data_IF_472782993003
#
_entry.id   IF_472782993003
#
_cell.length_a   1.000
_cell.length_b   1.000
_cell.length_c   1.000
_cell.angle_alpha   90.00
_cell.angle_beta   90.00
_cell.angle_gamma   90.00
#
_symmetry.space_group_name_H-M   'P 1'
#
loop_
_entity.id
_entity.type
_entity.pdbx_description
1 polymer ?
#
# COMPACT_ATOMS: atom_id res chain seq x y z
N UNK A 1 0.87 31.09 0.85
CA UNK A 1 0.41 29.76 1.11
C UNK A 1 0.86 28.89 -0.19
N UNK A 2 1.70 27.87 0.42
CA UNK A 2 2.34 26.75 -1.07
C UNK A 2 0.99 26.16 -1.44
N UNK A 3 0.62 26.34 -2.66
CA UNK A 3 -0.04 25.68 -3.42
C UNK A 3 0.65 24.18 -3.80
N UNK A 4 -0.34 23.32 -2.86
CA UNK A 4 -0.47 22.13 -2.87
C UNK A 4 -1.07 20.84 -4.13
N UNK A 5 -0.20 19.93 -5.03
CA UNK A 5 -1.36 19.47 -5.82
C UNK A 5 -2.81 19.10 -4.97
N UNK A 6 -3.19 19.53 -6.31
CA UNK A 6 -4.72 18.87 -5.97
C UNK A 6 -4.91 17.17 -5.62
N UNK A 7 -5.93 16.92 -4.35
CA UNK A 7 -6.06 15.37 -4.33
C UNK A 7 -6.94 15.39 -5.40
N UNK A 8 -7.10 13.91 -6.05
CA UNK A 8 -8.41 13.91 -7.02
C UNK A 8 -8.61 12.29 -6.02
N UNK A 9 -10.56 12.41 -5.49
CA UNK A 9 -11.35 11.64 -5.09
C UNK A 9 -11.38 10.09 -6.18
N UNK A 10 -11.01 9.04 -5.93
CA UNK A 10 -10.82 8.01 -6.50
C UNK A 10 -12.51 7.48 -6.42
N UNK A 11 -12.64 6.95 -7.55
CA UNK A 11 -14.24 6.07 -7.71
C UNK A 11 -13.92 5.23 -6.80
N UNK A 12 -14.58 4.81 -5.61
CA UNK A 12 -14.55 3.56 -5.18
C UNK A 12 -14.87 2.16 -6.25
N UNK A 13 -13.96 1.48 -6.21
CA UNK A 13 -14.56 0.11 -6.82
C UNK A 13 -15.63 -0.61 -6.25
N UNK A 14 -16.83 -0.62 -7.22
CA UNK A 14 -18.45 -0.76 -6.41
C UNK A 14 -18.30 -2.19 -6.19
N UNK A 15 -18.20 -2.95 -5.55
CA UNK A 15 -18.15 -4.54 -5.30
C UNK A 15 -19.71 -4.95 -6.30
N UNK A 16 -20.60 -4.25 -6.79
CA UNK A 16 -21.68 -4.34 -7.36
C UNK A 16 -21.11 -4.31 -8.82
N UNK A 17 -20.00 -4.00 -9.48
CA UNK A 17 -19.73 -3.48 -10.79
C UNK A 17 -18.99 -4.96 -11.29
N UNK A 18 -18.24 -5.79 -9.63
CA UNK A 18 -17.39 -6.69 -10.06
C UNK A 18 -18.05 -8.18 -9.45
N UNK A 19 -19.27 -9.25 -10.16
CA UNK A 19 -19.29 -10.53 -9.62
C UNK A 19 -18.54 -11.58 -9.10
N UNK A 20 -17.00 -11.50 -9.04
CA UNK A 20 -16.49 -11.77 -8.94
C UNK A 20 -15.82 -11.80 -7.80
N UNK A 21 -16.07 -10.02 -6.95
CA UNK A 21 -15.59 -9.97 -5.63
C UNK A 21 -16.29 -10.43 -4.62
N UNK A 22 -15.20 -10.76 -3.59
CA UNK A 22 -15.87 -11.04 -2.38
C UNK A 22 -17.21 -10.40 -1.72
N UNK A 23 -17.63 -10.91 -0.71
CA UNK A 23 -18.66 -9.97 0.30
C UNK A 23 -17.60 -8.85 0.78
N UNK A 24 -18.10 -8.14 0.99
CA UNK A 24 -17.06 -7.00 1.93
C UNK A 24 -17.22 -8.07 3.18
N UNK A 25 -16.37 -7.80 3.77
CA UNK A 25 -16.17 -8.37 5.56
C UNK A 25 -16.42 -6.93 5.90
N UNK A 26 -16.61 -6.66 7.03
CA UNK A 26 -16.87 -6.41 8.82
C UNK A 26 -15.37 -6.29 8.80
N UNK A 27 -15.20 -5.56 10.22
CA UNK A 27 -14.34 -5.57 10.89
C UNK A 27 -13.95 -7.15 11.39
N UNK A 28 -12.10 -7.35 11.40
CA UNK A 28 -12.41 -8.61 11.42
C UNK A 28 -12.88 -9.12 12.92
N UNK A 29 -13.31 -10.21 13.14
CA UNK A 29 -14.18 -10.94 14.44
C UNK A 29 -13.08 -11.03 15.36
N UNK A 30 -11.87 -11.15 15.30
CA UNK A 30 -11.01 -10.85 16.76
C UNK A 30 -10.18 -9.33 16.95
N UNK A 31 -10.93 -8.69 16.47
CA UNK A 31 -10.58 -6.68 16.93
C UNK A 31 -9.04 -6.33 15.94
N UNK A 32 -8.58 -7.31 15.48
CA UNK A 32 -7.01 -7.06 15.00
C UNK A 32 -7.43 -6.64 13.65
N UNK A 33 -6.13 -6.18 13.12
CA UNK A 33 -5.88 -5.50 11.67
C UNK A 33 -4.81 -5.78 11.08
N UNK A 34 -4.87 -6.20 10.28
CA UNK A 34 -3.34 -6.88 9.63
C UNK A 34 -2.99 -6.25 8.71
N UNK A 35 -2.01 -5.66 8.61
CA UNK A 35 -1.15 -4.61 7.68
C UNK A 35 -0.53 -5.15 6.96
N UNK A 36 -0.10 -4.76 5.71
CA UNK A 36 1.60 -5.42 4.88
C UNK A 36 1.92 -4.52 3.80
N UNK A 37 3.14 -3.95 3.72
CA UNK A 37 3.43 -2.69 3.28
C UNK A 37 4.29 -4.01 1.90
N UNK A 38 4.62 -3.74 0.96
CA UNK A 38 5.41 -4.20 -0.20
C UNK A 38 5.84 -4.16 -1.62
N UNK A 39 7.10 -3.17 -1.36
CA UNK A 39 7.52 -3.30 -2.65
C UNK A 39 7.65 -4.35 -3.66
N UNK A 40 6.83 -4.92 -4.60
CA UNK A 40 6.86 -5.92 -5.40
C UNK A 40 7.67 -5.74 -6.94
N UNK A 41 8.47 -4.61 -7.16
CA UNK A 41 9.35 -4.76 -8.22
C UNK A 41 8.82 -5.09 -9.51
N UNK A 42 7.33 -4.37 -9.86
CA UNK A 42 6.47 -5.01 -11.15
C UNK A 42 6.56 -6.72 -10.95
N UNK A 43 6.74 -7.45 -10.26
CA UNK A 43 6.48 -8.92 -9.93
C UNK A 43 7.79 -9.53 -10.34
N UNK A 44 9.02 -8.52 -10.51
CA UNK A 44 10.13 -9.19 -10.67
C UNK A 44 10.55 -10.16 -9.60
N UNK A 45 11.70 -10.91 -10.29
CA UNK A 45 12.46 -11.61 -8.96
C UNK A 45 13.69 -11.25 -8.89
N UNK A 46 14.19 -10.19 -7.91
CA UNK A 46 15.77 -10.07 -8.24
C UNK A 46 17.00 -10.46 -7.03
N UNK A 47 17.25 -11.70 -7.27
CA UNK A 47 18.47 -12.36 -6.23
C UNK A 47 19.35 -11.89 -5.91
N UNK A 48 20.25 -11.50 -6.79
CA UNK A 48 21.53 -10.54 -6.89
C UNK A 48 21.50 -9.55 -7.14
N UNK A 49 22.55 -8.56 -7.04
CA UNK A 49 22.83 -7.23 -7.68
C UNK A 49 23.46 -7.47 -9.16
N UNK A 50 23.95 -8.19 -9.89
CA UNK A 50 24.12 -8.40 -11.28
C UNK A 50 22.97 -9.08 -12.11
N UNK A 51 21.78 -9.04 -11.44
CA UNK A 51 20.42 -8.98 -12.32
C UNK A 51 19.93 -7.91 -12.50
N UNK A 52 20.39 -6.42 -12.15
CA UNK A 52 20.08 -5.26 -12.23
C UNK A 52 20.80 -4.85 -13.66
N UNK A 53 21.81 -5.68 -14.18
CA UNK A 53 22.76 -5.42 -14.89
C UNK A 53 22.25 -6.13 -16.29
N UNK A 54 22.52 -7.50 -15.93
CA UNK A 54 21.97 -8.23 -17.03
C UNK A 54 20.62 -8.92 -17.19
N UNK A 55 19.70 -7.90 -16.20
CA UNK A 55 17.91 -8.47 -16.08
C UNK A 55 17.43 -7.34 -16.69
N UNK A 56 18.09 -6.07 -17.00
CA UNK A 56 17.05 -5.22 -17.14
C UNK A 56 16.37 -4.64 -17.87
N UNK A 57 16.38 -5.74 -18.83
CA UNK A 57 15.41 -5.64 -20.41
C UNK A 57 13.75 -6.48 -19.28
N UNK A 58 13.94 -7.08 -18.29
CA UNK A 58 13.01 -7.55 -17.88
C UNK A 58 11.85 -6.56 -17.41
N UNK A 59 12.39 -5.23 -17.06
CA UNK A 59 12.02 -4.18 -16.73
C UNK A 59 11.21 -3.66 -17.65
N UNK A 60 11.45 -4.05 -18.93
CA UNK A 60 10.37 -3.40 -20.23
C UNK A 60 9.92 -4.14 -20.82
N UNK A 61 9.95 -5.88 -20.32
CA UNK A 61 8.95 -6.52 -21.43
C UNK A 61 8.77 -7.82 -20.22
N UNK A 62 7.35 -8.54 -21.31
CA UNK A 62 7.27 -9.55 -20.18
C UNK A 62 7.98 -10.52 -20.83
N UNK A 63 7.75 -11.51 -18.96
CA UNK A 63 8.83 -12.71 -18.77
C UNK A 63 7.76 -13.78 -18.43
N UNK A 64 8.25 -15.14 -17.79
CA UNK A 64 7.32 -16.10 -18.09
C UNK A 64 7.22 -15.99 -16.65
N UNK A 65 8.45 -16.03 -15.71
CA UNK A 65 8.68 -15.94 -14.72
C UNK A 65 7.76 -14.93 -13.90
N UNK A 66 7.31 -13.98 -14.53
CA UNK A 66 6.33 -12.98 -13.27
C UNK A 66 5.07 -13.72 -13.06
N UNK A 67 4.31 -14.23 -14.03
CA UNK A 67 3.29 -14.91 -13.30
C UNK A 67 3.69 -15.80 -12.19
N UNK A 68 4.06 -16.52 -12.23
CA UNK A 68 4.39 -17.78 -10.83
C UNK A 68 4.83 -16.75 -9.85
N UNK A 69 5.66 -15.84 -9.77
CA UNK A 69 6.11 -15.20 -9.17
C UNK A 69 4.95 -14.04 -8.54
N UNK A 70 3.59 -13.28 -9.17
CA UNK A 70 2.28 -13.04 -8.84
C UNK A 70 1.48 -13.45 -8.29
N UNK A 71 1.80 -14.92 -8.13
CA UNK A 71 1.07 -16.33 -7.77
C UNK A 71 1.12 -16.22 -6.36
N UNK A 72 2.58 -16.19 -5.75
CA UNK A 72 3.47 -16.55 -4.85
C UNK A 72 2.71 -15.38 -3.77
N UNK A 73 3.27 -13.98 -4.51
CA UNK A 73 2.94 -13.14 -3.64
C UNK A 73 1.43 -12.76 -3.64
N UNK A 74 0.48 -13.49 -4.62
CA UNK A 74 -1.08 -13.16 -4.42
C UNK A 74 -1.50 -14.07 -3.02
N UNK A 75 -0.55 -15.28 -2.92
CA UNK A 75 -0.93 -16.14 -1.49
C UNK A 75 -0.46 -15.87 -0.36
N UNK A 76 0.48 -15.18 0.02
CA UNK A 76 1.12 -14.22 0.89
C UNK A 76 0.37 -13.26 1.19
N UNK A 77 -0.57 -12.27 0.09
CA UNK A 77 -1.31 -11.01 0.73
C UNK A 77 -2.80 -11.29 1.33
N UNK A 78 -3.01 -12.73 0.98
CA UNK A 78 -4.44 -13.23 1.51
C UNK A 78 -4.24 -13.36 2.95
N UNK A 79 -3.44 -13.33 3.91
CA UNK A 79 -3.64 -13.59 5.18
C UNK A 79 -3.42 -11.81 5.73
N UNK A 80 -3.34 -10.97 5.37
CA UNK A 80 -3.73 -9.54 5.74
C UNK A 80 -4.99 -8.68 5.46
N UNK A 81 -5.54 -8.13 5.97
CA UNK A 81 -6.49 -7.06 5.87
C UNK A 81 -6.50 -5.71 4.97
N UNK A 82 -5.31 -5.31 4.75
CA UNK A 82 -4.95 -3.95 4.53
C UNK A 82 -3.48 -3.94 3.64
N UNK A 83 -3.35 -3.85 2.25
CA UNK A 83 -2.24 -4.38 1.78
C UNK A 83 -1.74 -3.13 1.12
N UNK A 84 -0.15 -2.40 0.98
CA UNK A 84 0.31 -1.24 0.49
C UNK A 84 1.07 -1.81 -0.79
N UNK A 85 1.25 -1.99 -1.96
CA UNK A 85 1.64 -2.81 -3.00
C UNK A 85 2.21 -1.13 -3.40
N UNK A 86 3.71 -1.41 -3.90
CA UNK A 86 4.76 -0.10 -4.77
C UNK A 86 5.08 -1.02 -5.55
N UNK A 87 5.66 -0.06 -7.19
CA UNK A 87 6.15 -0.40 -7.87
C UNK A 87 5.25 -1.87 -8.74
N UNK A 88 4.07 -1.28 -8.68
CA UNK A 88 3.09 -2.33 -9.53
C UNK A 88 2.96 -1.86 -11.12
N UNK A 89 2.62 -2.68 -11.98
CA UNK A 89 2.31 -2.45 -13.29
C UNK A 89 0.81 -2.01 -13.09
N UNK A 90 0.16 -1.26 -13.87
CA UNK A 90 -0.81 -0.78 -14.43
C UNK A 90 -1.68 -1.47 -15.80
N UNK A 91 -0.92 -2.29 -16.01
CA UNK A 91 -1.57 -2.79 -17.69
C UNK A 91 -0.69 -2.71 -18.51
N UNK A 92 0.42 -2.32 -18.84
CA UNK A 92 1.17 -2.18 -19.68
C UNK A 92 1.74 -3.25 -20.01
N UNK A 93 2.61 -3.34 -21.53
CA UNK A 93 3.29 -3.83 -22.45
C UNK A 93 4.22 -5.07 -21.38
N UNK A 94 4.95 -4.67 -20.31
CA UNK A 94 5.77 -5.07 -19.31
C UNK A 94 5.35 -5.75 -18.42
N UNK A 95 4.08 -5.44 -18.13
CA UNK A 95 3.37 -6.76 -17.57
C UNK A 95 2.29 -7.56 -18.18
N UNK A 96 2.40 -7.83 -19.51
CA UNK A 96 1.64 -7.91 -21.20
C UNK A 96 0.26 -7.42 -20.64
N UNK A 97 0.11 -6.31 -20.05
CA UNK A 97 -1.45 -5.86 -20.17
C UNK A 97 -2.29 -5.97 -18.97
N UNK A 98 -1.69 -6.98 -18.53
CA UNK A 98 -2.24 -7.46 -17.05
C UNK A 98 -2.10 -6.20 -15.64
N UNK A 99 -3.16 -5.49 -15.27
CA UNK A 99 -3.12 -4.88 -14.36
C UNK A 99 -2.82 -5.07 -13.22
N UNK A 100 -2.11 -5.03 -12.40
CA UNK A 100 -1.21 -6.28 -11.27
C UNK A 100 -1.89 -6.29 -9.56
N UNK A 101 -2.49 -4.32 -9.52
CA UNK A 101 -3.12 -4.31 -8.25
C UNK A 101 -4.57 -5.30 -8.80
N UNK A 102 -5.26 -5.41 -9.35
CA UNK A 102 -6.57 -6.00 -10.11
C UNK A 102 -6.22 -7.85 -9.92
N UNK A 103 -5.25 -7.88 -10.64
CA UNK A 103 -4.61 -9.61 -10.77
C UNK A 103 -4.57 -9.90 -9.13
N UNK A 104 -3.33 -9.19 -8.14
CA UNK A 104 -3.32 -9.42 -7.12
C UNK A 104 -4.46 -9.51 -6.14
N UNK A 105 -5.14 -8.39 -6.41
CA UNK A 105 -6.65 -8.29 -5.53
C UNK A 105 -7.63 -9.64 -5.85
N UNK A 106 -7.42 -10.36 -6.75
CA UNK A 106 -8.14 -11.28 -7.36
C UNK A 106 -7.66 -12.89 -6.36
N UNK A 107 -6.15 -13.39 -6.57
CA UNK A 107 -5.57 -14.18 -6.07
C UNK A 107 -5.52 -13.65 -4.51
N UNK A 108 -5.89 -13.02 -3.65
CA UNK A 108 -4.93 -12.82 -2.20
C UNK A 108 -6.73 -12.54 -1.78
N UNK A 109 -8.17 -12.81 -3.15
CA UNK A 109 -9.57 -12.60 -2.15
C UNK A 109 -10.07 -11.25 -1.68
N UNK A 110 -9.39 -10.35 -2.63
CA UNK A 110 -10.05 -8.75 -1.76
C UNK A 110 -11.43 -8.53 -2.54
N UNK A 111 -11.87 -7.88 -1.69
CA UNK A 111 -12.98 -7.04 -2.28
C UNK A 111 -13.14 -5.79 -2.69
N UNK A 112 -11.85 -4.92 -2.31
CA UNK A 112 -11.40 -3.65 -2.55
C UNK A 112 -10.37 -3.48 -3.24
N UNK A 113 -10.11 -3.11 -4.15
CA UNK A 113 -8.54 -2.81 -4.46
C UNK A 113 -8.47 -1.09 -5.66
N UNK A 114 -7.54 -0.82 -5.13
CA UNK A 114 -6.95 0.83 -6.13
C UNK A 114 -6.10 0.98 -6.41
N UNK A 115 -6.09 1.38 -7.76
CA UNK A 115 -4.62 2.12 -8.59
C UNK A 115 -4.40 3.26 -8.29
N UNK A 116 -3.25 3.74 -7.96
CA UNK A 116 -2.67 5.46 -7.78
C UNK A 116 -1.54 5.13 -9.23
N UNK A 117 -1.80 5.54 -10.52
CA UNK A 117 -0.99 6.09 -11.27
C UNK A 117 -0.30 7.10 -11.66
N UNK A 118 0.82 6.60 -11.03
CA UNK A 118 1.80 8.00 -11.09
C UNK A 118 2.82 8.51 -12.22
N UNK A 119 2.62 7.52 -13.05
CA UNK A 119 3.98 7.84 -14.12
C UNK A 119 3.51 7.07 -15.58
N UNK A 120 2.79 7.74 -16.68
CA UNK A 120 2.49 6.84 -17.55
C UNK A 120 3.54 6.86 -18.47
N UNK A 121 3.87 5.96 -19.41
CA UNK A 121 5.00 5.80 -20.08
C UNK A 121 4.47 5.38 -21.38
N UNK A 122 2.87 5.37 -21.48
CA UNK A 122 2.08 5.17 -22.47
C UNK A 122 2.08 3.88 -22.66
N UNK A 123 2.11 2.80 -23.79
CA UNK A 123 1.61 1.67 -23.64
C UNK A 123 3.09 0.45 -23.02
N UNK A 124 3.90 1.16 -23.28
CA UNK A 124 5.31 0.54 -22.39
C UNK A 124 5.56 0.50 -20.95
N UNK A 125 5.16 1.55 -20.27
CA UNK A 125 5.21 1.20 -19.19
C UNK A 125 4.66 1.76 -18.12
N UNK A 126 3.45 1.45 -16.91
CA UNK A 126 2.62 2.10 -16.24
C UNK A 126 3.19 2.01 -15.23
N UNK A 127 3.95 3.25 -14.25
CA UNK A 127 4.00 2.89 -12.92
C UNK A 127 3.27 3.24 -11.94
N UNK A 128 3.30 2.59 -11.16
CA UNK A 128 1.92 2.36 -10.14
C UNK A 128 2.07 2.42 -8.46
N UNK A 129 0.97 2.30 -7.92
CA UNK A 129 1.55 1.99 -6.54
C UNK A 129 -0.15 1.35 -6.53
N UNK A 130 -0.22 0.40 -5.66
CA UNK A 130 -1.87 -0.21 -5.27
C UNK A 130 -2.17 -0.01 -3.81
N UNK A 131 -3.76 -0.46 -3.39
CA UNK A 131 -3.48 -0.63 -2.23
C UNK A 131 -5.10 -2.24 -2.39
N UNK A 132 -4.99 -3.06 -1.60
CA UNK A 132 -6.14 -4.08 -1.46
C UNK A 132 -6.25 -4.19 -0.04
N UNK A 133 -7.55 -3.88 -0.25
CA UNK A 133 -8.32 -3.71 1.10
C UNK A 133 -9.54 -5.12 1.40
N UNK A 134 -9.50 -6.10 2.55
CA UNK A 134 -11.01 -6.26 2.81
C UNK A 134 -11.92 -5.49 3.52
N UNK A 135 -11.62 -4.58 4.16
CA UNK A 135 -12.40 -3.35 4.81
C UNK A 135 -12.63 -2.11 3.48
N UNK A 136 -13.94 -1.72 3.86
CA UNK A 136 -14.74 -0.62 2.55
C UNK A 136 -13.87 0.48 3.23
N UNK A 137 -12.85 1.40 2.23
CA UNK A 137 -12.70 2.50 3.08
C UNK A 137 -13.88 3.59 3.11
N UNK A 138 -14.17 4.28 3.72
CA UNK A 138 -15.16 5.27 4.16
C UNK A 138 -14.40 6.92 3.49
N UNK A 139 -13.66 7.07 2.98
CA UNK A 139 -12.45 8.01 2.24
C UNK A 139 -11.51 7.23 1.35
N UNK A 140 -11.66 7.23 0.34
CA UNK A 140 -10.26 7.72 -0.26
C UNK A 140 -10.01 8.38 -1.33
N UNK A 141 -8.66 8.98 -1.11
CA UNK A 141 -8.06 10.41 -2.05
C UNK A 141 -6.99 9.44 -2.50
N UNK A 142 -6.53 10.61 -3.70
CA UNK A 142 -5.24 10.11 -4.50
C UNK A 142 -4.56 11.58 -4.60
N UNK A 143 -3.18 11.15 -3.85
CA UNK A 143 -2.53 12.09 -3.92
C UNK A 143 -1.06 12.40 -4.68
N UNK A 144 -1.08 13.52 -5.84
CA UNK A 144 0.66 13.62 -6.65
C UNK A 144 1.17 14.42 -5.52
N UNK A 145 2.36 13.04 -5.49
CA UNK A 145 3.27 13.75 -4.02
C UNK A 145 4.26 14.88 -4.88
N UNK A 146 4.57 16.17 -4.34
CA UNK A 146 5.35 17.09 -4.56
C UNK A 146 6.85 16.51 -5.33
N UNK A 147 7.08 17.35 -6.58
CA UNK A 147 8.43 16.70 -6.46
C UNK A 147 8.57 15.93 -8.55
N UNK A 148 9.74 15.38 -8.90
CA UNK A 148 9.04 14.77 -10.21
C UNK A 148 7.93 13.91 -10.30
N UNK A 149 7.36 13.13 -11.79
CA UNK A 149 6.45 12.35 -11.65
C UNK A 149 6.93 10.81 -11.38
N UNK A 150 6.21 10.32 -10.64
CA UNK A 150 6.46 8.81 -10.54
C UNK A 150 6.37 8.43 -9.00
N UNK A 151 6.18 9.34 -8.05
CA UNK A 151 5.89 9.66 -6.90
C UNK A 151 4.42 9.89 -6.37
N UNK A 152 3.78 8.99 -5.49
CA UNK A 152 2.39 9.41 -4.72
C UNK A 152 1.97 8.98 -3.23
N UNK A 153 1.22 9.42 -2.99
CA UNK A 153 0.47 8.44 -2.24
C UNK A 153 -1.83 8.42 -1.85
N UNK A 154 -2.05 7.34 -1.26
CA UNK A 154 -3.19 7.23 -1.19
C UNK A 154 -3.76 7.71 0.14
N UNK A 155 -4.53 7.72 0.73
CA UNK A 155 -4.69 8.12 1.90
C UNK A 155 -6.23 7.40 2.11
N UNK A 156 -6.57 6.53 2.69
CA UNK A 156 -8.23 5.54 2.82
C UNK A 156 -8.24 6.15 4.78
N UNK A 157 -9.36 6.10 4.72
CA UNK A 157 -10.11 6.40 6.38
C UNK A 157 -10.68 5.12 6.10
N UNK A 158 -10.44 4.24 6.56
CA UNK A 158 -11.53 2.85 7.78
C UNK A 158 -11.98 3.73 9.23
N UNK A 159 -13.04 3.27 9.14
CA UNK A 159 -14.28 3.98 9.82
C UNK A 159 -14.90 5.24 9.54
N UNK A 160 -15.42 5.96 10.56
CA UNK A 160 -16.23 7.24 11.16
C UNK A 160 -16.00 7.66 12.40
N UNK A 161 -16.01 9.46 12.44
CA UNK A 161 -15.59 9.85 12.95
C UNK A 161 -14.62 9.76 13.66
N UNK A 162 -14.29 10.52 15.01
CA UNK A 162 -12.93 10.87 15.72
C UNK A 162 -12.08 9.72 15.68
N UNK A 163 -12.30 8.47 15.92
CA UNK A 163 -11.85 6.83 15.93
C UNK A 163 -11.30 6.55 14.88
N UNK A 164 -11.60 7.11 13.43
CA UNK A 164 -11.75 6.72 12.00
C UNK A 164 -9.91 6.66 12.09
N UNK A 165 -9.62 5.54 11.30
CA UNK A 165 -8.07 5.51 11.11
C UNK A 165 -7.68 6.19 9.70
N UNK A 166 -6.82 6.66 9.76
CA UNK A 166 -6.41 7.08 8.60
C UNK A 166 -4.95 6.03 7.90
N UNK A 167 -4.97 5.77 6.95
CA UNK A 167 -3.83 5.25 6.23
C UNK A 167 -3.48 5.32 5.19
N UNK A 168 -2.14 6.03 5.56
CA UNK A 168 -1.49 6.55 3.98
C UNK A 168 -0.32 5.69 3.67
N UNK A 169 -1.14 4.93 2.41
CA UNK A 169 -0.29 4.47 1.59
C UNK A 169 1.04 5.26 0.89
N UNK A 170 2.30 5.14 0.67
CA UNK A 170 2.99 6.05 -0.16
C UNK A 170 4.49 5.35 -0.82
N UNK A 171 4.80 6.05 -1.66
CA UNK A 171 6.20 5.57 -2.22
C UNK A 171 6.93 7.03 -2.82
N UNK A 172 7.91 7.32 -1.84
CA UNK A 172 8.60 8.56 -1.50
C UNK A 172 10.19 8.55 -2.74
N UNK A 173 10.04 9.56 -2.79
CA UNK A 173 11.19 10.02 -3.66
C UNK A 173 13.14 9.75 -2.69
N UNK A 174 13.85 9.23 -3.72
CA UNK A 174 14.95 8.35 -3.36
C UNK A 174 16.00 10.08 -2.86
N UNK A 175 15.88 11.31 -3.09
CA UNK A 175 16.46 12.27 -2.95
C UNK A 175 15.66 12.96 -1.73
N UNK A 176 16.44 13.21 -0.84
CA UNK A 176 16.45 13.74 0.69
C UNK A 176 15.84 14.89 0.12
N UNK A 177 16.01 15.85 -0.47
CA UNK A 177 15.02 17.52 -0.19
C UNK A 177 13.53 17.64 -0.87
N UNK A 178 13.78 16.47 -1.80
CA UNK A 178 12.08 15.84 -2.42
C UNK A 178 11.33 15.27 -1.31
N UNK A 179 11.89 14.31 -0.54
CA UNK A 179 11.12 13.80 0.43
C UNK A 179 10.53 14.52 1.14
N UNK A 180 11.78 15.91 1.83
CA UNK A 180 11.02 16.10 3.15
C UNK A 180 10.32 16.97 2.78
N UNK A 181 9.96 17.60 1.37
CA UNK A 181 9.02 18.16 0.70
C UNK A 181 7.73 17.21 0.77
N UNK A 182 7.85 16.26 0.39
CA UNK A 182 6.66 15.07 0.68
C UNK A 182 6.31 15.00 1.63
N UNK A 183 7.05 14.27 2.55
CA UNK A 183 6.49 14.30 4.43
C UNK A 183 6.08 15.63 4.60
N UNK A 184 6.38 16.44 4.30
CA UNK A 184 5.64 17.87 5.08
C UNK A 184 4.05 17.73 4.05
N UNK A 185 3.84 17.20 3.33
CA UNK A 185 2.74 17.27 2.67
C UNK A 185 2.06 16.30 3.44
N UNK A 186 2.00 15.05 3.46
CA UNK A 186 1.85 14.21 4.11
C UNK A 186 1.63 14.69 5.89
N UNK A 187 2.09 15.21 6.25
CA UNK A 187 2.10 15.93 7.96
C UNK A 187 0.53 16.72 7.84
N UNK A 188 0.16 17.46 7.02
CA UNK A 188 -0.89 18.30 6.47
C UNK A 188 -1.78 17.68 6.06
N UNK A 189 -1.54 16.33 5.50
CA UNK A 189 -2.85 15.30 5.07
C UNK A 189 -3.42 14.92 6.31
N UNK A 190 -2.40 14.19 7.30
CA UNK A 190 -3.25 13.73 8.29
C UNK A 190 -2.66 13.84 9.74
N UNK A 191 -2.84 15.30 9.73
CA UNK A 191 -2.80 16.72 11.10
C UNK A 191 -3.89 16.49 11.93
N UNK A 192 -5.25 16.02 10.95
CA UNK A 192 -6.20 16.08 11.67
C UNK A 192 -6.66 14.73 12.14
N UNK A 193 -6.39 13.83 12.24
CA UNK A 193 -6.74 12.34 11.89
C UNK A 193 -6.29 12.11 13.39
N UNK A 194 -6.22 11.09 14.85
CA UNK A 194 -6.14 10.86 16.25
C UNK A 194 -5.12 9.20 15.53
N UNK A 195 -6.09 8.29 15.03
CA UNK A 195 -5.29 6.57 14.81
C UNK A 195 -4.87 7.55 13.41
N UNK A 196 -3.31 6.84 13.17
CA UNK A 196 -2.65 7.47 11.84
C UNK A 196 -1.63 6.04 11.58
N UNK A 197 -1.70 5.58 10.55
CA UNK A 197 -0.77 4.54 10.19
C UNK A 197 -0.59 5.39 8.74
N UNK A 198 1.25 5.31 8.58
CA UNK A 198 1.70 5.56 7.20
C UNK A 198 2.94 4.20 6.78
N UNK A 199 2.60 3.76 6.38
CA UNK A 199 2.87 2.50 4.92
C UNK A 199 3.69 2.74 4.18
N UNK A 200 4.98 2.16 3.48
CA UNK A 200 5.24 1.37 2.02
C UNK A 200 6.93 2.09 2.04
N UNK A 201 7.61 2.36 0.75
CA UNK A 201 8.69 2.26 0.75
C UNK A 201 9.44 4.24 0.87
N UNK A 202 9.87 4.58 2.12
CA UNK A 202 9.56 5.55 2.15
C UNK A 202 11.16 6.19 1.94
N UNK A 203 12.21 5.04 1.04
CA UNK A 203 13.59 5.43 0.91
C UNK A 203 14.34 5.97 1.78
N UNK A 204 14.53 5.89 3.07
CA UNK A 204 15.24 6.45 4.14
C UNK A 204 14.82 5.48 5.32
N UNK A 205 15.95 5.68 6.56
CA UNK A 205 15.79 5.06 7.65
C UNK A 205 14.90 5.68 8.62
N UNK A 206 14.20 4.50 9.62
CA UNK A 206 12.92 5.18 10.46
C UNK A 206 13.56 6.28 11.69
N UNK A 207 14.91 6.91 11.74
CA UNK A 207 15.61 7.67 12.45
C UNK A 207 15.53 9.57 11.72
N UNK A 208 15.73 8.81 10.64
CA UNK A 208 15.37 10.20 9.21
C UNK A 208 13.95 10.64 9.61
N UNK A 209 13.03 9.73 9.16
CA UNK A 209 11.30 9.66 10.09
C UNK A 209 11.20 10.69 10.78
N UNK A 210 11.70 10.18 11.79
CA UNK A 210 11.08 10.32 13.48
C UNK A 210 11.80 11.48 13.93
N UNK A 211 12.78 11.64 13.67
CA UNK A 211 13.82 12.63 14.27
C UNK A 211 13.99 13.66 13.42
N UNK A 212 14.74 13.79 11.90
CA UNK A 212 14.88 14.79 11.66
C UNK A 212 14.04 14.87 10.31
N UNK A 213 12.66 14.83 9.93
CA UNK A 213 11.86 14.99 8.95
C UNK A 213 10.63 15.71 9.87
N UNK A 214 9.72 16.12 8.41
CA UNK A 214 8.24 17.06 8.95
C UNK A 214 7.69 16.20 10.12
N UNK A 215 7.70 14.93 10.17
CA UNK A 215 7.24 13.55 10.82
C UNK A 215 6.80 13.99 12.18
N UNK A 216 8.13 14.31 12.94
CA UNK A 216 8.84 14.66 13.91
C UNK A 216 7.90 14.47 15.08
N UNK A 217 7.24 15.46 14.88
CA UNK A 217 6.11 15.87 15.96
C UNK A 217 4.24 15.56 16.15
N UNK A 218 4.80 14.71 15.30
CA UNK A 218 3.74 13.87 14.86
C UNK A 218 3.77 12.63 16.30
N UNK A 219 4.61 12.25 17.06
CA UNK A 219 4.63 11.33 18.42
C UNK A 219 4.73 9.75 17.31
N UNK A 220 5.44 9.63 16.21
CA UNK A 220 4.94 8.37 15.60
C UNK A 220 5.92 7.90 15.72
N UNK A 221 5.70 6.25 15.81
CA UNK A 221 6.54 4.78 16.30
C UNK A 221 6.62 4.03 14.90
N UNK A 222 8.09 3.88 14.28
CA UNK A 222 8.51 2.42 14.05
C UNK A 222 8.36 1.50 14.66
N UNK A 223 7.41 0.67 14.19
CA UNK A 223 7.65 -1.22 15.05
C UNK A 223 8.97 -1.64 14.70
N UNK A 224 9.64 -1.24 13.84
CA UNK A 224 10.32 -2.83 12.60
C UNK A 224 11.89 -1.92 12.80
N UNK A 225 12.63 -2.35 12.90
CA UNK A 225 14.19 -2.14 12.93
C UNK A 225 14.36 -2.61 11.83
N UNK A 226 14.49 -3.98 11.58
CA UNK A 226 15.29 -4.97 10.93
C UNK A 226 14.81 -4.46 9.06
N UNK A 227 16.38 -4.58 8.47
CA UNK A 227 16.38 -4.16 7.36
C UNK A 227 15.74 -5.14 6.47
N UNK A 228 15.15 -4.25 4.77
CA UNK A 228 14.43 -4.28 3.95
C UNK A 228 14.46 -5.03 2.92
N UNK A 229 15.66 -4.09 2.68
CA UNK A 229 16.69 -3.74 1.25
C UNK A 229 18.39 -4.09 1.22
N UNK A 230 18.66 -4.81 0.29
CA UNK A 230 17.92 -5.90 -0.86
C UNK A 230 17.56 -7.30 -0.29
N UNK A 231 16.37 -7.50 -0.58
CA UNK A 231 16.32 -9.07 0.21
C UNK A 231 16.63 -9.93 0.22
N UNK A 232 18.45 -10.40 -0.97
CA UNK A 232 19.35 -11.01 -1.05
C UNK A 232 19.83 -11.52 0.36
N UNK A 233 20.62 -10.03 0.59
CA UNK A 233 20.98 -9.52 1.81
C UNK A 233 21.05 -8.34 2.78
N UNK A 234 19.98 -8.27 3.42
CA UNK A 234 19.13 -6.72 4.28
C UNK A 234 20.68 -6.38 4.96
N UNK A 235 20.61 -4.77 4.66
CA UNK A 235 21.38 -3.94 4.91
C UNK A 235 20.77 -2.60 5.27
N UNK A 236 19.61 -2.14 4.60
CA UNK A 236 18.88 -1.02 4.79
C UNK A 236 17.56 -1.30 4.88
N UNK A 237 16.96 -0.40 6.19
CA UNK A 237 15.57 -0.22 6.11
C UNK A 237 15.08 0.95 5.74
N UNK A 238 13.92 0.14 4.48
CA UNK A 238 13.60 1.81 3.79
C UNK A 238 12.17 1.41 3.61
N UNK A 239 11.62 0.43 3.93
CA UNK A 239 9.85 0.24 3.62
C UNK A 239 9.45 0.04 5.68
N UNK A 240 8.82 0.98 5.70
CA UNK A 240 7.98 1.09 6.96
C UNK A 240 6.32 1.08 7.21
N UNK A 241 6.13 0.45 8.31
CA UNK A 241 4.51 0.87 8.66
C UNK A 241 5.10 1.81 10.21
N UNK A 242 4.40 3.07 9.99
CA UNK A 242 4.35 3.85 11.14
C UNK A 242 3.42 4.05 12.12
N UNK A 243 3.21 4.37 13.04
CA UNK A 243 1.74 4.26 13.83
C UNK A 243 1.64 5.34 14.71
N UNK A 244 0.57 5.90 14.72
CA UNK A 244 0.66 6.65 15.78
C UNK A 244 0.19 5.88 17.37
N UNK A 245 0.85 7.07 18.15
CA UNK A 245 1.08 5.78 19.86
C UNK A 245 -0.57 5.64 19.98
N UNK A 246 -1.34 5.92 19.95
CA UNK A 246 -2.67 5.85 20.07
C UNK A 246 -3.24 4.19 19.79
N UNK A 247 -2.74 3.59 18.57
CA UNK A 247 -2.74 2.38 18.12
C UNK A 247 -1.91 1.33 18.78
N UNK A 248 -2.41 0.12 19.24
CA UNK A 248 -1.95 -0.60 19.61
C UNK A 248 -1.39 -1.72 19.03
N UNK A 249 -0.01 -1.65 19.02
CA UNK A 249 0.62 -2.63 18.63
C UNK A 249 0.70 -4.23 19.07
N UNK A 250 0.02 -5.04 18.59
CA UNK A 250 0.25 -6.61 18.46
C UNK A 250 1.50 -7.52 18.32
N UNK A 251 1.56 -7.11 16.97
CA UNK A 251 2.35 -8.05 16.12
C UNK A 251 3.54 -7.05 15.50
N UNK A 252 5.11 -6.90 14.76
CA UNK A 252 5.56 -6.76 13.58
C UNK A 252 6.62 -7.80 13.31
N UNK A 253 6.39 -7.82 12.10
CA UNK A 253 7.64 -8.64 11.01
C UNK A 253 8.12 -8.34 10.04
N UNK A 254 9.46 -8.80 9.39
CA UNK A 254 9.68 -8.69 8.27
C UNK A 254 9.77 -10.17 7.80
N UNK A 255 9.30 -9.99 6.70
CA UNK A 255 8.82 -11.44 6.09
C UNK A 255 10.37 -12.23 5.26
N UNK A 256 10.74 -13.29 5.44
CA UNK A 256 11.89 -13.46 4.71
C UNK A 256 11.21 -14.05 3.92
N UNK A 257 10.89 -13.34 2.84
CA UNK A 257 10.34 -13.89 1.30
C UNK A 257 10.84 -13.24 0.55
N UNK A 258 12.30 -13.51 -0.56
CA UNK A 258 13.32 -12.80 -1.26
C UNK A 258 12.00 -12.96 -2.63
N UNK A 259 10.94 -12.48 -3.11
CA UNK A 259 10.23 -12.57 -3.89
C UNK A 259 10.05 -11.19 -4.75
N UNK A 260 10.59 -10.67 -4.23
CA UNK A 260 11.11 -8.59 -4.78
C UNK A 260 12.66 -8.72 -4.17
N UNK A 261 13.04 -7.76 -4.85
CA UNK A 261 14.22 -7.05 -4.24
C UNK A 261 13.44 -6.37 -2.56
N UNK A 262 12.61 -5.75 -2.38
CA UNK A 262 12.38 -5.41 -0.57
C UNK A 262 11.90 -7.06 0.05
N UNK A 263 11.94 -6.82 0.86
CA UNK A 263 10.88 -7.80 1.72
C UNK A 263 9.89 -6.87 2.49
N UNK A 264 8.70 -7.75 2.46
CA UNK A 264 7.60 -7.53 2.73
C UNK A 264 7.85 -6.39 4.34
N UNK A 265 7.41 -6.12 4.54
CA UNK A 265 6.70 -5.40 6.14
C UNK A 265 5.45 -5.66 6.54
N UNK A 266 5.35 -6.59 7.90
CA UNK A 266 3.72 -7.03 8.54
C UNK A 266 3.82 -6.31 9.58
N UNK A 267 2.42 -5.48 10.35
CA UNK A 267 1.98 -4.88 10.92
C UNK A 267 0.78 -5.72 11.49
N UNK A 268 0.46 -5.93 12.90
CA UNK A 268 -0.79 -6.49 13.07
C UNK A 268 -1.03 -5.14 14.22
N UNK A 269 -2.38 -4.41 14.43
CA UNK A 269 -2.53 -3.60 15.37
C UNK A 269 -4.17 -4.39 16.27
N UNK A 270 -4.09 -3.87 17.13
CA UNK A 270 -5.83 -3.91 17.43
C UNK A 270 -6.85 -2.84 17.15
N UNK A 271 -7.53 -2.87 16.96
CA UNK A 271 -8.68 -1.98 16.55
C UNK A 271 -8.98 -1.18 17.96
N UNK A 272 -9.07 0.32 17.55
CA UNK A 272 -9.60 0.78 18.69
C UNK A 272 -10.94 0.85 19.18
N UNK A 273 -11.04 0.24 20.31
CA UNK A 273 -12.72 -0.16 21.26
C UNK A 273 -13.67 0.32 20.32
N UNK A 274 -13.77 1.66 20.17
CA UNK A 274 -14.73 2.40 19.48
C UNK A 274 -15.45 1.87 17.94
N UNK A 275 -13.99 1.60 17.59
CA UNK A 275 -14.27 0.99 15.97
C UNK A 275 -14.86 -0.52 15.97
N UNK A 276 -14.81 -1.15 16.61
CA UNK A 276 -14.68 -2.68 16.85
C UNK A 276 -15.90 -3.02 17.31
N UNK A 277 -16.67 -1.79 18.36
CA UNK A 277 -18.18 -1.83 18.26
C UNK A 277 -19.23 -1.25 17.48
N UNK A 278 -18.47 -0.68 16.22
CA UNK A 278 -19.10 0.10 15.24
C UNK A 278 -19.13 -0.40 14.00
N UNK A 279 -19.31 -1.92 13.54
CA UNK A 279 -18.72 -2.43 12.43
C UNK A 279 -18.92 -1.61 11.32
N UNK A 280 -18.69 -1.14 10.14
CA UNK A 280 -18.61 -0.34 8.73
C UNK A 280 -20.00 -1.25 8.09
N UNK A 281 -20.89 -0.16 7.90
CA UNK A 281 -22.32 -0.81 7.47
C UNK A 281 -21.70 -2.06 6.02
N UNK A 282 -21.89 -3.04 6.08
CA UNK A 282 -22.01 -4.00 4.85
C UNK A 282 -23.71 -3.71 4.35
N UNK A 283 -23.28 -2.80 3.27
CA UNK A 283 -24.62 -3.08 2.39
C UNK A 283 -25.14 -4.54 1.62
N UNK A 284 -25.76 -5.49 2.04
CA UNK A 284 -26.39 -6.07 1.61
C UNK A 284 -26.68 -6.32 0.16
N UNK A 285 -25.97 -6.90 -0.61
CA UNK A 285 -26.47 -6.92 -1.97
C UNK A 285 -28.03 -6.81 -2.29
N UNK A 286 -28.79 -5.63 -2.65
CA UNK A 286 -30.04 -6.20 -2.78
C UNK A 286 -30.19 -7.50 -3.50
N UNK A 287 -31.51 -7.88 -3.16
CA UNK A 287 -31.86 -9.69 -3.28
C UNK A 287 -32.40 -9.63 -5.23
N UNK A 288 -31.47 -10.95 -5.59
CA UNK A 288 -31.63 -10.87 -6.85
C UNK A 288 -32.81 -11.11 -7.45
N UNK A 289 -33.57 -10.20 -8.18
CA UNK A 289 -35.16 -10.11 -8.22
C UNK A 289 -35.04 -10.98 -9.56
N UNK A 290 -35.75 -12.35 -9.15
CA UNK A 290 -35.82 -13.73 -10.05
C UNK A 290 -36.35 -13.37 -11.24
N UNK A 291 -35.79 -13.58 -12.31
CA UNK A 291 -36.21 -13.19 -13.86
C UNK A 291 -37.46 -14.34 -14.14
N UNK A 292 -38.32 -13.30 -14.30
CA UNK A 292 -40.14 -13.62 -14.94
C UNK A 292 -39.82 -14.39 -15.76
#
# INVERSE_FOLDING_TARGET
MRRWPTSRAVGLCDPQVNPHCPAASGWPGDGRLRLLSFNIQVGISTERYGHYLTRGWQHLLPHTGRAGNLQRIGELLGDYDLVALQEVDGGSLRSGFVNQVEHLAHLGGFPYWYQQLNRNLGRLAQHSNGVLSRLRPSLLEDHPLPGPPGRGAMLLRLGEGADAIAVVMMHLALGARTRTRQLAYIRELIGGYRHQVLMGDMNTHASDLLLHSPLRDLGLVAPQIEATFPSWRPQRCLDHILLSPTLQLERVEVLAQAISDHLPVAVEIRLPQALAEHPPLVLSAPPRGNPA
#
